data_IF_096397102530
#
_entry.id   IF_096397102530
#
_cell.length_a   1.000
_cell.length_b   1.000
_cell.length_c   1.000
_cell.angle_alpha   90.00
_cell.angle_beta   90.00
_cell.angle_gamma   90.00
#
_symmetry.space_group_name_H-M   'P 1'
#
loop_
_entity.id
_entity.type
_entity.pdbx_description
1 polymer ?
#
# COMPACT_ATOMS: atom_id res chain seq x y z
N UNK A 1 -6.62 5.30 -39.84
CA UNK A 1 -5.17 4.58 -39.61
C UNK A 1 -5.43 2.72 -39.13
N UNK A 2 -5.17 2.07 -40.34
CA UNK A 2 -5.79 0.67 -39.35
C UNK A 2 -4.21 0.49 -39.00
N UNK A 3 -4.14 0.10 -37.55
CA UNK A 3 -3.00 -0.02 -36.66
C UNK A 3 -1.96 -1.36 -37.29
N UNK A 4 -3.40 -2.62 -36.67
CA UNK A 4 -2.71 -3.69 -37.42
C UNK A 4 -2.75 -4.14 -38.93
N UNK A 5 -3.09 -3.15 -40.18
CA UNK A 5 -2.54 -3.54 -41.52
C UNK A 5 -1.22 -3.10 -41.29
N UNK A 6 -0.94 -1.83 -41.19
CA UNK A 6 0.39 -1.33 -40.61
C UNK A 6 1.40 -1.80 -40.28
N UNK A 7 1.19 -2.67 -39.47
CA UNK A 7 1.99 -3.64 -38.53
C UNK A 7 2.33 -4.67 -39.15
N UNK A 8 1.62 -5.43 -39.95
CA UNK A 8 1.74 -6.26 -41.02
C UNK A 8 2.59 -6.37 -41.97
N UNK A 9 2.77 -4.74 -42.80
CA UNK A 9 3.28 -4.79 -43.74
C UNK A 9 4.48 -3.78 -43.20
N UNK A 10 5.07 -3.24 -42.13
CA UNK A 10 5.94 -3.07 -41.08
C UNK A 10 6.08 -3.87 -39.76
N UNK A 11 6.79 -4.92 -40.02
CA UNK A 11 7.03 -5.78 -38.63
C UNK A 11 7.75 -4.92 -37.75
N UNK A 12 8.96 -4.89 -38.27
CA UNK A 12 9.75 -4.36 -37.93
C UNK A 12 10.01 -3.35 -36.08
N UNK A 13 8.83 -2.03 -36.19
CA UNK A 13 8.40 -1.26 -35.16
C UNK A 13 7.62 -2.35 -34.59
N UNK A 14 6.63 -3.10 -34.57
CA UNK A 14 5.91 -3.73 -33.64
C UNK A 14 6.96 -4.22 -33.16
N UNK A 15 7.44 -5.27 -33.68
CA UNK A 15 8.83 -6.26 -32.57
C UNK A 15 9.36 -5.63 -31.90
N UNK A 16 10.01 -4.71 -32.31
CA UNK A 16 10.87 -3.73 -31.79
C UNK A 16 9.60 -3.07 -30.35
N UNK A 17 8.27 -2.71 -30.84
CA UNK A 17 7.91 -2.12 -29.05
C UNK A 17 7.58 -3.65 -28.19
N UNK A 18 7.26 -4.66 -28.74
CA UNK A 18 7.16 -5.40 -27.83
C UNK A 18 8.79 -6.47 -26.95
N UNK A 19 9.27 -6.07 -27.75
CA UNK A 19 10.78 -6.58 -27.37
C UNK A 19 11.18 -5.39 -25.87
N UNK A 20 11.55 -4.53 -26.40
CA UNK A 20 11.09 -3.41 -25.30
C UNK A 20 9.94 -3.68 -24.00
N UNK A 21 9.04 -4.09 -24.43
CA UNK A 21 7.85 -4.15 -23.39
C UNK A 21 8.33 -5.25 -22.61
N UNK A 22 9.05 -6.39 -23.50
CA UNK A 22 9.36 -7.32 -23.00
C UNK A 22 10.33 -7.78 -21.85
N UNK A 23 11.87 -7.07 -22.34
CA UNK A 23 12.37 -6.51 -21.28
C UNK A 23 12.49 -5.63 -19.92
N UNK A 24 11.33 -4.58 -20.41
CA UNK A 24 11.20 -3.64 -18.92
C UNK A 24 9.68 -4.22 -17.92
N UNK A 25 9.44 -5.14 -18.64
CA UNK A 25 8.60 -6.25 -17.90
C UNK A 25 9.33 -7.31 -17.28
N UNK A 26 10.43 -7.74 -17.55
CA UNK A 26 11.65 -8.84 -16.86
C UNK A 26 12.62 -7.96 -15.81
N UNK A 27 12.84 -6.68 -16.23
CA UNK A 27 13.29 -5.72 -15.16
C UNK A 27 12.60 -5.59 -13.98
N UNK A 28 11.30 -4.86 -14.33
CA UNK A 28 10.23 -4.81 -13.49
C UNK A 28 9.71 -5.33 -12.23
N UNK A 29 9.62 -6.76 -13.19
CA UNK A 29 9.27 -7.89 -12.54
C UNK A 29 10.31 -8.47 -11.51
N UNK A 30 11.53 -8.00 -12.01
CA UNK A 30 12.95 -8.41 -10.94
C UNK A 30 12.90 -7.38 -9.47
N UNK A 31 12.00 -5.97 -10.57
CA UNK A 31 12.90 -4.88 -9.08
C UNK A 31 11.52 -5.15 -8.21
N UNK A 32 10.56 -5.47 -8.63
CA UNK A 32 9.57 -5.71 -7.47
C UNK A 32 9.73 -6.41 -6.27
N UNK A 33 9.50 -5.57 -4.98
CA UNK A 33 10.43 -6.35 -3.76
C UNK A 33 8.68 -7.05 -3.27
N UNK A 34 9.24 -8.29 -2.91
CA UNK A 34 8.19 -9.56 -2.42
C UNK A 34 8.44 -9.53 -0.84
N UNK A 35 7.39 -9.04 -0.33
CA UNK A 35 7.06 -8.65 1.43
C UNK A 35 6.22 -9.59 1.78
N UNK A 36 6.36 -10.33 2.67
CA UNK A 36 5.76 -11.83 3.28
C UNK A 36 4.61 -10.73 4.45
N UNK A 37 4.93 -10.26 5.54
CA UNK A 37 4.15 -9.00 5.77
C UNK A 37 4.12 -8.03 4.77
N UNK A 38 3.10 -7.75 4.57
CA UNK A 38 2.91 -5.70 3.70
C UNK A 38 2.76 -5.14 5.42
N UNK A 39 3.07 -4.18 5.03
CA UNK A 39 3.27 -3.23 6.42
C UNK A 39 1.99 -2.74 6.04
N UNK A 40 0.99 -3.25 6.71
CA UNK A 40 -0.66 -2.85 7.44
C UNK A 40 -0.22 -1.73 7.82
N UNK A 41 -0.35 -0.32 7.59
CA UNK A 41 -0.22 0.90 8.55
C UNK A 41 -1.48 0.75 8.97
N UNK A 42 -2.09 0.01 9.89
CA UNK A 42 -3.45 -0.10 10.42
C UNK A 42 -4.09 1.55 10.86
N UNK A 43 -4.25 2.59 10.80
CA UNK A 43 -4.78 3.87 11.31
C UNK A 43 -5.42 3.70 12.57
N UNK A 44 -4.31 3.22 13.73
CA UNK A 44 -4.57 3.34 15.19
C UNK A 44 -4.00 4.14 15.44
N UNK A 45 -4.96 5.25 16.58
CA UNK A 45 -4.88 6.21 17.49
C UNK A 45 -4.76 5.46 18.75
N UNK A 46 -2.98 5.39 19.41
CA UNK A 46 -2.96 5.02 20.72
C UNK A 46 -3.01 6.19 21.34
N UNK A 47 -4.05 6.82 22.68
CA UNK A 47 -4.19 7.51 23.57
C UNK A 47 -4.30 6.61 25.12
N UNK A 48 -2.86 7.08 25.40
CA UNK A 48 -2.36 7.12 26.84
C UNK A 48 -3.04 7.52 28.04
N UNK A 49 -3.43 7.15 28.71
CA UNK A 49 -3.89 8.50 30.03
C UNK A 49 -3.25 7.34 31.64
N UNK A 50 -2.91 8.06 32.34
CA UNK A 50 -2.52 8.21 34.02
C UNK A 50 -2.98 8.64 35.27
N UNK A 51 -3.58 8.29 36.14
CA UNK A 51 -3.58 9.23 37.33
C UNK A 51 -3.40 7.85 38.45
N UNK A 52 -1.94 8.61 39.07
CA UNK A 52 -1.59 7.85 40.06
C UNK A 52 -2.27 7.82 41.47
N UNK A 53 -2.17 6.65 42.54
CA UNK A 53 -3.36 6.58 43.07
C UNK A 53 -4.71 6.50 43.08
N UNK A 54 -5.02 6.74 42.12
CA UNK A 54 -6.54 6.37 41.54
C UNK A 54 -7.40 4.48 41.78
N UNK A 55 -8.14 4.46 42.31
CA UNK A 55 -8.49 2.78 42.79
C UNK A 55 -9.32 2.69 41.28
N UNK A 56 -9.29 1.72 40.70
CA UNK A 56 -9.55 0.91 39.57
C UNK A 56 -10.71 1.63 38.92
N UNK A 57 -11.96 1.23 39.44
CA UNK A 57 -13.01 2.32 39.34
C UNK A 57 -13.22 3.83 38.86
N UNK A 58 -12.17 4.42 39.94
CA UNK A 58 -11.62 6.18 39.67
C UNK A 58 -11.14 6.27 38.18
N UNK A 59 -10.58 5.90 38.05
CA UNK A 59 -9.40 5.95 36.76
C UNK A 59 -10.61 5.36 35.81
N UNK A 60 -11.37 4.55 35.60
CA UNK A 60 -12.58 4.46 34.49
C UNK A 60 -13.11 5.51 34.49
N UNK A 61 -14.03 6.17 35.77
CA UNK A 61 -15.21 7.04 35.82
C UNK A 61 -14.46 8.50 35.10
N UNK A 62 -13.24 8.63 35.11
CA UNK A 62 -12.69 10.39 35.83
C UNK A 62 -11.97 10.10 34.34
N UNK A 63 -11.30 9.38 33.77
CA UNK A 63 -10.25 9.70 32.82
C UNK A 63 -10.42 8.79 31.95
N UNK A 64 -11.22 7.26 31.76
CA UNK A 64 -11.43 6.45 30.42
C UNK A 64 -12.28 6.90 29.80
N UNK A 65 -13.44 7.11 30.77
CA UNK A 65 -14.38 7.51 29.94
C UNK A 65 -15.56 9.10 29.89
N UNK A 66 -14.07 9.58 30.21
CA UNK A 66 -14.08 10.77 29.53
C UNK A 66 -13.38 11.29 27.89
N UNK A 67 -12.52 10.20 28.06
CA UNK A 67 -11.80 10.05 27.00
C UNK A 67 -12.12 9.65 25.90
N UNK A 68 -13.35 8.54 25.77
CA UNK A 68 -14.34 7.69 25.42
C UNK A 68 -14.94 8.79 24.55
N UNK A 69 -16.02 9.59 25.04
CA UNK A 69 -17.11 10.44 25.08
C UNK A 69 -16.11 12.02 24.56
N UNK A 70 -15.28 12.22 24.59
CA UNK A 70 -14.36 13.39 24.18
C UNK A 70 -14.69 13.48 22.72
#
# INVERSE_FOLDING_TARGET
>A
MNVSAWSIRNPIPAVMLFVLLTFGGVVSFNAMKVQNFPDIDLPTVIVTASLPGAAPGQMETDVARKLENS
#
